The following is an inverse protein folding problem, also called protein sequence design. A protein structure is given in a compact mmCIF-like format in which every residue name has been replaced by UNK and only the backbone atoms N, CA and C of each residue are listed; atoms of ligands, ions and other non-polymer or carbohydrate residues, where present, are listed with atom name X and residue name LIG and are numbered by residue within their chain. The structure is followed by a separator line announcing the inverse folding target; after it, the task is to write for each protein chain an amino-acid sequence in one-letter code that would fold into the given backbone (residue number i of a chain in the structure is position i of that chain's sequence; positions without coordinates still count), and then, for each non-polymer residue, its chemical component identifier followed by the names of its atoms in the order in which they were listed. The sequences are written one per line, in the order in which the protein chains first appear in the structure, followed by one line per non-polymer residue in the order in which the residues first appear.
data_IF_505712448107
#
_entry.id   IF_505712448107
#
_cell.length_a   1.000
_cell.length_b   1.000
_cell.length_c   1.000
_cell.angle_alpha   90.00
_cell.angle_beta   90.00
_cell.angle_gamma   90.00
#
_symmetry.space_group_name_H-M   'P 1'
#
loop_
_entity.id
_entity.type
_entity.pdbx_description
1 polymer ?
#
# COMPACT_ATOMS: atom_id res chain seq x y z
N UNK A 1 -16.17 -20.09 14.14
CA UNK A 1 -15.07 -19.03 14.77
C UNK A 1 -14.63 -17.86 13.95
N UNK A 2 -14.89 -16.69 14.63
CA UNK A 2 -15.04 -15.69 13.79
C UNK A 2 -13.71 -15.52 12.59
N UNK A 3 -13.04 -15.58 11.50
CA UNK A 3 -12.37 -15.57 11.04
C UNK A 3 -11.07 -14.32 11.24
N UNK A 4 -10.29 -13.98 11.35
CA UNK A 4 -9.60 -12.49 11.20
C UNK A 4 -9.43 -11.53 10.15
N UNK A 5 -10.04 -10.45 10.49
CA UNK A 5 -9.79 -9.40 8.95
C UNK A 5 -8.40 -9.00 8.54
N UNK A 6 -8.66 -8.83 6.98
CA UNK A 6 -7.39 -8.63 6.34
C UNK A 6 -7.70 -7.24 6.07
N UNK A 7 -7.25 -6.29 5.95
CA UNK A 7 -7.48 -4.69 5.80
C UNK A 7 -6.21 -4.47 4.94
N UNK A 8 -6.96 -3.95 4.05
CA UNK A 8 -5.85 -3.74 2.67
C UNK A 8 -5.80 -2.52 2.48
N UNK A 9 -4.63 -1.52 1.97
CA UNK A 9 -4.40 -0.15 2.13
C UNK A 9 -4.89 0.23 0.08
N UNK A 10 -5.62 1.19 0.26
CA UNK A 10 -6.38 1.44 -1.50
C UNK A 10 -5.85 3.33 -1.40
N UNK A 11 -4.87 3.47 -2.46
CA UNK A 11 -4.36 4.82 -2.57
C UNK A 11 -6.04 5.67 -3.99
N UNK A 12 -6.58 4.64 -4.48
CA UNK A 12 -7.68 4.81 -5.53
C UNK A 12 -8.80 4.18 -5.80
N UNK A 13 -9.44 3.84 -6.66
CA UNK A 13 -10.65 2.89 -6.96
C UNK A 13 -10.07 1.85 -7.92
N UNK A 14 -8.58 1.99 -8.48
CA UNK A 14 -7.84 0.75 -9.02
C UNK A 14 -7.09 -0.24 -8.11
N UNK A 15 -6.87 0.61 -6.71
CA UNK A 15 -6.38 -0.40 -6.01
C UNK A 15 -7.24 -0.82 -5.32
N UNK A 16 -8.61 -0.66 -5.00
CA UNK A 16 -9.90 -1.55 -4.11
C UNK A 16 -9.76 -2.46 -5.25
N UNK A 17 -10.16 -2.26 -7.14
CA UNK A 17 -10.34 -3.33 -7.56
C UNK A 17 -9.37 -4.31 -7.56
N UNK A 18 -7.96 -3.72 -7.37
CA UNK A 18 -7.14 -4.91 -7.13
C UNK A 18 -7.10 -5.74 -6.31
N UNK A 19 -7.63 -5.45 -5.10
CA UNK A 19 -7.64 -6.22 -3.96
C UNK A 19 -8.98 -6.78 -3.43
N UNK A 20 -9.57 -6.46 -4.45
CA UNK A 20 -11.31 -7.17 -4.15
C UNK A 20 -12.09 -8.69 -3.47
N UNK A 21 -10.77 -9.41 -4.33
CA UNK A 21 -11.15 -10.81 -3.91
C UNK A 21 -10.40 -11.14 -2.45
N UNK A 22 -9.09 -10.70 -2.27
CA UNK A 22 -8.45 -11.29 -1.39
C UNK A 22 -8.66 -10.21 0.18
N UNK A 23 -9.00 -8.72 0.24
CA UNK A 23 -9.44 -8.17 1.54
C UNK A 23 -11.23 -8.62 1.98
N UNK A 24 -10.75 -8.35 3.35
CA UNK A 24 -12.28 -8.22 3.86
C UNK A 24 -12.28 -6.23 3.89
N UNK A 25 -11.39 -5.37 3.67
CA UNK A 25 -11.39 -4.36 4.01
C UNK A 25 -10.66 -3.43 3.83
N UNK A 26 -10.82 -2.08 3.70
CA UNK A 26 -10.55 -1.42 2.58
C UNK A 26 -9.90 0.20 3.46
N UNK A 27 -8.82 0.18 3.75
CA UNK A 27 -8.94 1.58 4.55
C UNK A 27 -7.70 2.93 3.45
N UNK A 28 -8.82 4.43 3.41
CA UNK A 28 -7.69 4.93 2.77
C UNK A 28 -8.68 6.50 3.42
N UNK A 29 -7.92 7.66 2.60
CA UNK A 29 -8.24 8.81 2.81
C UNK A 29 -8.63 9.92 2.11
N UNK A 30 -8.96 10.96 2.20
CA UNK A 30 -9.81 11.94 1.45
C UNK A 30 -8.46 12.81 0.99
N UNK A 31 -8.85 13.89 0.01
CA UNK A 31 -7.27 14.61 -0.05
C UNK A 31 -6.05 15.60 0.84
N UNK A 32 -7.11 15.57 2.13
CA UNK A 32 -6.37 16.15 3.02
C UNK A 32 -6.58 15.04 4.71
N UNK A 33 -6.19 15.62 5.52
CA UNK A 33 -6.17 15.16 6.93
C UNK A 33 -5.95 13.91 7.25
N UNK A 34 -4.72 12.88 6.37
CA UNK A 34 -4.24 11.99 6.63
C UNK A 34 -2.39 11.91 6.35
N UNK A 35 -2.61 10.30 6.81
CA UNK A 35 -0.83 10.44 6.96
C UNK A 35 0.66 10.20 5.12
N UNK A 36 -1.10 10.09 4.43
CA UNK A 36 -0.71 9.97 3.18
C UNK A 36 -1.17 11.13 2.10
N UNK A 37 -0.65 12.39 2.45
CA UNK A 37 -1.60 13.43 1.60
C UNK A 37 -0.57 12.84 0.39
N UNK A 38 0.16 12.81 -0.01
CA UNK A 38 1.49 12.81 -1.40
C UNK A 38 0.76 11.66 -1.99
N UNK A 39 0.10 10.32 -1.55
CA UNK A 39 -0.82 9.78 -2.68
C UNK A 39 -1.92 9.90 -3.16
N UNK A 40 -2.07 8.97 -4.29
CA UNK A 40 -3.14 9.19 -5.14
C UNK A 40 -4.69 9.19 -4.66
N UNK A 41 -4.72 9.87 -3.64
CA UNK A 41 -6.09 9.98 -2.42
C UNK A 41 -7.12 10.12 -3.20
N UNK A 42 -8.09 10.17 -3.22
CA UNK A 42 -9.85 10.11 -3.62
C UNK A 42 -10.09 11.51 -3.18
N UNK A 43 -10.96 12.00 -4.30
CA UNK A 43 -11.83 13.32 -4.39
C UNK A 43 -12.87 13.14 -3.26
N UNK A 44 -13.77 13.75 -3.75
CA UNK A 44 -14.78 14.03 -2.80
C UNK A 44 -15.73 13.07 -3.65
N UNK A 45 -15.93 13.64 -4.89
CA UNK A 45 -16.26 12.76 -6.07
C UNK A 45 -15.78 11.41 -6.23
N UNK A 46 -15.23 10.88 -5.90
CA UNK A 46 -14.37 9.50 -5.68
C UNK A 46 -14.85 8.91 -4.50
N UNK A 47 -14.93 9.12 -3.39
CA UNK A 47 -15.27 8.94 -2.27
C UNK A 47 -16.79 7.76 -1.77
N UNK A 48 -17.76 8.25 -2.73
CA UNK A 48 -18.53 7.49 -2.69
C UNK A 48 -18.86 6.41 -4.04
N UNK A 49 -18.42 6.56 -4.68
CA UNK A 49 -18.03 5.41 -5.64
C UNK A 49 -17.12 3.97 -5.19
N UNK A 50 -15.85 4.58 -4.16
CA UNK A 50 -15.32 3.81 -3.64
C UNK A 50 -15.88 3.23 -2.54
N UNK A 51 -16.78 3.73 -1.79
CA UNK A 51 -17.80 2.92 -0.91
C UNK A 51 -18.52 1.98 -1.23
N UNK A 52 -19.36 2.83 -2.17
CA UNK A 52 -20.32 1.77 -2.94
C UNK A 52 -19.60 0.72 -3.50
N UNK A 53 -18.42 0.59 -4.12
CA UNK A 53 -17.38 -0.62 -4.70
C UNK A 53 -17.10 -1.46 -3.98
N UNK A 54 -17.06 -0.98 -2.40
CA UNK A 54 -16.51 -1.37 -1.54
C UNK A 54 -17.36 -2.71 -0.83
N UNK A 55 -19.15 -2.02 -0.58
CA UNK A 55 -19.96 -2.51 0.03
C UNK A 55 -20.96 -3.54 -1.18
N UNK A 56 -20.43 -3.06 -2.48
CA UNK A 56 -21.68 -3.79 -3.17
C UNK A 56 -20.50 -5.37 -3.36
N UNK A 57 -19.55 -5.79 -2.80
CA UNK A 57 -18.50 -6.58 -3.10
C UNK A 57 -18.43 -7.16 -1.65
N UNK A 58 -19.12 -6.77 -0.59
CA UNK A 58 -19.18 -7.19 0.53
C UNK A 58 -18.09 -6.87 1.92
N UNK A 59 -17.29 -5.77 1.33
CA UNK A 59 -16.15 -5.19 1.73
C UNK A 59 -16.14 -3.95 2.53
N UNK A 60 -15.87 -4.18 3.92
CA UNK A 60 -16.04 -2.92 4.46
C UNK A 60 -14.43 -1.49 3.94
N UNK A 61 -15.24 -0.31 4.13
CA UNK A 61 -14.04 0.79 4.34
C UNK A 61 -14.01 1.57 5.00
N UNK A 62 -13.17 1.89 5.43
CA UNK A 62 -12.56 3.22 6.57
C UNK A 62 -12.17 4.61 5.65
N UNK A 63 -12.36 5.31 6.26
CA UNK A 63 -11.62 6.71 5.89
C UNK A 63 -10.69 6.98 7.15
N UNK A 64 -9.24 7.69 6.84
CA UNK A 64 -8.45 7.95 7.95
C UNK A 64 -8.23 9.39 7.75
N UNK A 65 -8.14 9.97 8.64
CA UNK A 65 -8.17 11.41 9.47
C UNK A 65 -6.91 11.28 10.37
N UNK A 66 -5.95 10.91 10.40
CA UNK A 66 -5.04 10.53 11.57
C UNK A 66 -3.90 11.27 11.24
N UNK A 67 -3.95 12.58 11.44
CA UNK A 67 -2.96 13.65 11.74
C UNK A 67 -2.70 14.55 12.50
N UNK A 68 -2.02 15.32 12.97
CA UNK A 68 -2.36 16.43 14.00
C UNK A 68 -3.15 17.38 13.33
N UNK A 69 -3.80 17.82 14.50
CA UNK A 69 -4.81 18.87 13.74
C UNK A 69 -4.81 20.19 14.47
N UNK A 70 -5.24 21.41 13.92
CA UNK A 70 -4.63 22.95 14.88
C UNK A 70 -6.18 23.29 14.39
N UNK A 71 -6.20 24.07 15.84
CA UNK A 71 -7.59 24.99 16.02
C UNK A 71 -8.56 25.38 14.66
N UNK A 72 -7.86 25.88 13.89
CA UNK A 72 -8.07 26.65 12.84
C UNK A 72 -8.88 25.92 11.93
N UNK A 73 -8.76 24.19 11.87
CA UNK A 73 -9.02 23.28 11.24
C UNK A 73 -9.80 22.30 11.45
N UNK A 74 -10.25 22.34 12.41
CA UNK A 74 -11.76 21.81 13.47
C UNK A 74 -12.57 21.37 12.32
N UNK A 75 -12.82 22.71 12.48
CA UNK A 75 -14.33 22.79 11.02
C UNK A 75 -13.89 21.88 9.91
N UNK A 76 -13.04 22.12 9.12
CA UNK A 76 -12.62 21.23 8.11
C UNK A 76 -12.69 20.00 8.23
N UNK A 77 -11.91 19.13 9.40
CA UNK A 77 -12.09 17.82 10.10
C UNK A 77 -13.54 17.64 10.46
N UNK A 78 -14.29 18.22 11.16
CA UNK A 78 -15.33 17.97 11.22
C UNK A 78 -16.49 17.73 10.08
N UNK A 79 -16.30 18.28 8.70
CA UNK A 79 -16.94 18.18 7.63
C UNK A 79 -16.53 17.16 7.05
N UNK A 80 -15.24 16.96 6.91
CA UNK A 80 -14.66 15.30 6.51
C UNK A 80 -15.61 14.34 7.21
N UNK A 81 -15.79 14.50 8.57
CA UNK A 81 -16.29 12.80 9.59
C UNK A 81 -17.72 13.33 9.17
N UNK A 82 -18.25 14.06 9.14
CA UNK A 82 -20.02 14.17 8.83
C UNK A 82 -20.24 13.84 6.96
N UNK A 83 -19.49 14.05 6.60
CA UNK A 83 -19.28 13.72 5.14
C UNK A 83 -18.98 12.15 4.79
N UNK A 84 -18.19 11.32 6.08
CA UNK A 84 -17.96 10.76 5.33
C UNK A 84 -18.98 9.44 6.78
N UNK A 85 -19.31 9.76 7.29
CA UNK A 85 -20.67 9.52 7.58
C UNK A 85 -21.99 9.32 7.05
N UNK A 86 -22.25 10.72 6.05
CA UNK A 86 -23.47 10.60 4.99
C UNK A 86 -22.92 9.21 3.27
N UNK A 87 -22.16 9.39 3.51
CA UNK A 87 -21.24 8.65 2.78
C UNK A 87 -21.41 6.63 2.90
N UNK A 88 -21.02 6.47 4.21
CA UNK A 88 -21.65 5.35 4.73
C UNK A 88 -20.38 4.41 5.09
N UNK A 89 -19.25 5.40 5.48
CA UNK A 89 -18.02 4.60 5.57
C UNK A 89 -18.35 4.19 6.75
N UNK A 90 -17.69 2.88 7.06
CA UNK A 90 -18.05 1.81 7.84
C UNK A 90 -16.91 2.18 9.57
N UNK A 91 -16.18 3.24 9.54
CA UNK A 91 -15.55 4.04 10.45
C UNK A 91 -14.73 4.52 9.93
N UNK A 92 -14.36 5.46 10.90
CA UNK A 92 -12.47 6.39 10.69
C UNK A 92 -11.63 6.03 11.59
N UNK A 93 -10.54 5.79 11.15
CA UNK A 93 -8.87 5.94 11.69
C UNK A 93 -8.50 7.43 12.29
N UNK A 94 -8.37 7.47 13.36
CA UNK A 94 -8.53 8.87 13.96
C UNK A 94 -7.37 8.96 15.22
N UNK A 95 -6.63 9.58 15.32
CA UNK A 95 -5.61 9.57 16.45
C UNK A 95 -6.29 10.98 17.36
N UNK A 96 -6.26 12.10 16.98
CA UNK A 96 -6.56 13.21 17.13
C UNK A 96 -7.89 13.25 18.69
N UNK A 97 -7.41 13.74 19.71
CA UNK A 97 -8.33 13.72 21.06
C UNK A 97 -9.82 14.62 20.43
N UNK A 98 -9.90 15.55 19.96
CA UNK A 98 -10.97 16.22 19.08
C UNK A 98 -11.72 15.66 18.06
N UNK A 99 -11.21 14.33 16.97
CA UNK A 99 -11.56 13.94 16.51
C UNK A 99 -12.00 13.18 17.11
N UNK A 100 -11.85 12.33 17.95
CA UNK A 100 -12.44 11.07 18.67
C UNK A 100 -13.65 11.79 19.65
N UNK A 101 -13.52 12.79 19.81
CA UNK A 101 -14.30 13.56 20.87
C UNK A 101 -15.99 13.57 20.13
N UNK A 102 -15.52 14.27 18.80
CA UNK A 102 -16.35 15.02 17.66
C UNK A 102 -16.89 13.29 17.40
N UNK A 103 -16.40 12.51 16.89
CA UNK A 103 -16.85 11.12 16.27
C UNK A 103 -17.39 9.97 17.36
N UNK A 104 -17.57 10.26 18.56
CA UNK A 104 -18.34 9.98 19.63
C UNK A 104 -19.76 10.82 19.55
N UNK A 105 -19.62 11.97 19.79
CA UNK A 105 -20.80 12.84 19.70
C UNK A 105 -21.99 13.02 18.40
N UNK A 106 -21.28 12.24 17.43
CA UNK A 106 -22.06 12.24 16.41
C UNK A 106 -21.88 10.80 15.83
N UNK A 107 -21.85 10.11 16.78
CA UNK A 107 -21.95 7.99 16.71
C UNK A 107 -21.50 7.64 15.27
N UNK A 108 -19.58 7.67 15.08
CA UNK A 108 -18.99 7.34 13.71
C UNK A 108 -18.46 6.16 14.60
N UNK A 109 -18.96 4.88 14.23
CA UNK A 109 -17.78 4.25 14.84
C UNK A 109 -16.32 4.69 14.25
N UNK A 110 -15.32 4.49 15.51
CA UNK A 110 -13.80 5.28 15.53
C UNK A 110 -12.62 4.16 15.88
N UNK A 111 -12.06 3.56 14.73
CA UNK A 111 -10.63 3.39 15.10
C UNK A 111 -9.52 4.32 15.65
N UNK A 112 -8.81 3.55 16.68
CA UNK A 112 -7.64 4.34 17.53
C UNK A 112 -6.49 4.13 16.42
N UNK A 113 -5.60 4.59 15.99
CA UNK A 113 -4.11 5.06 14.92
C UNK A 113 -3.12 4.41 16.06
N UNK A 114 -2.29 4.06 15.27
CA UNK A 114 -1.10 3.58 15.96
C UNK A 114 -0.60 4.98 16.19
N UNK A 115 -0.71 6.14 15.12
CA UNK A 115 0.18 7.14 15.87
C UNK A 115 -0.41 7.61 17.17
N UNK A 116 -1.75 6.93 18.09
CA UNK A 116 -1.80 7.25 19.28
C UNK A 116 -1.15 6.37 20.10
N UNK A 117 0.35 5.64 19.87
CA UNK A 117 0.95 4.99 20.13
C UNK A 117 0.76 4.12 21.48
N UNK A 118 -0.21 3.14 21.31
CA UNK A 118 -1.19 2.16 21.87
C UNK A 118 -0.14 1.06 22.27
N UNK A 119 0.57 0.91 23.23
CA UNK A 119 1.79 0.08 23.53
C UNK A 119 1.43 -0.74 25.14
N UNK A 120 0.56 -0.41 25.95
CA UNK A 120 0.39 -1.04 26.94
C UNK A 120 -1.16 -1.04 27.00
N UNK A 121 -1.86 -1.85 27.95
CA UNK A 121 -3.18 -2.52 28.08
C UNK A 121 -4.25 -1.06 28.91
N UNK A 122 -3.42 0.11 30.02
CA UNK A 122 -3.67 1.05 30.74
C UNK A 122 -4.03 1.80 29.40
N UNK A 123 -3.66 1.76 28.15
CA UNK A 123 -3.65 3.01 27.72
C UNK A 123 -4.73 2.44 26.66
N UNK A 124 -4.80 1.00 26.41
CA UNK A 124 -5.74 0.40 25.21
C UNK A 124 -7.29 0.45 25.68
N UNK A 125 -7.31 0.15 27.31
CA UNK A 125 -8.24 -0.01 27.65
C UNK A 125 -9.46 1.38 28.04
N UNK A 126 -8.38 3.08 28.46
CA UNK A 126 -8.87 4.01 28.10
C UNK A 126 -9.89 4.43 26.74
N UNK A 127 -8.90 4.56 25.97
CA UNK A 127 -9.25 4.00 24.24
C UNK A 127 -10.58 3.08 24.11
N UNK A 128 -10.97 2.09 24.53
CA UNK A 128 -12.08 1.17 24.72
C UNK A 128 -13.09 2.18 25.63
N UNK A 129 -12.97 2.56 26.78
CA UNK A 129 -13.97 3.50 27.63
C UNK A 129 -14.34 4.58 26.81
N UNK A 130 -13.34 4.87 25.83
CA UNK A 130 -13.69 6.46 25.02
C UNK A 130 -14.83 5.71 24.05
N UNK A 131 -14.84 4.31 24.17
CA UNK A 131 -15.93 4.02 22.83
C UNK A 131 -15.36 3.57 21.75
N UNK A 132 -13.97 3.53 21.48
CA UNK A 132 -13.00 2.88 20.00
C UNK A 132 -13.90 1.66 20.01
N UNK A 133 -14.20 1.14 18.70
CA UNK A 133 -14.13 -0.15 18.15
C UNK A 133 -13.11 -1.24 18.14
N UNK A 134 -12.11 -0.71 17.18
CA UNK A 134 -11.15 -1.01 16.99
C UNK A 134 -9.32 -0.33 17.60
N UNK A 135 -8.50 -0.95 17.94
CA UNK A 135 -7.33 0.03 18.18
C UNK A 135 -6.04 -0.66 17.44
N UNK A 136 -5.39 -0.07 16.68
CA UNK A 136 -4.10 -0.15 16.24
C UNK A 136 -3.04 -0.24 16.68
N UNK A 137 -2.46 -1.19 17.07
CA UNK A 137 -1.56 -1.08 18.14
C UNK A 137 -0.14 -0.12 17.18
N UNK A 138 0.81 0.43 18.81
CA UNK A 138 2.10 0.86 18.68
C UNK A 138 3.04 -0.92 17.56
N UNK A 139 3.49 -0.19 16.61
CA UNK A 139 4.50 -0.82 15.58
C UNK A 139 5.56 -1.49 16.49
N UNK A 140 6.00 -1.35 17.79
CA UNK A 140 7.35 -1.76 18.43
C UNK A 140 6.68 -2.90 19.72
N UNK A 141 5.27 -2.92 19.54
CA UNK A 141 4.58 -4.09 20.07
C UNK A 141 5.11 -5.57 20.14
N UNK A 142 5.55 -6.20 21.04
CA UNK A 142 6.06 -8.18 20.69
C UNK A 142 4.51 -8.31 21.09
N UNK A 143 4.83 -9.60 20.25
CA UNK A 143 3.69 -10.38 20.15
C UNK A 143 2.98 -10.74 21.72
N UNK A 144 4.06 -11.23 22.45
CA UNK A 144 3.53 -11.36 23.87
C UNK A 144 3.15 -10.37 24.32
N UNK A 145 3.33 -8.84 24.50
CA UNK A 145 2.36 -7.48 24.53
C UNK A 145 1.24 -7.24 24.27
N UNK A 146 1.73 -7.52 22.43
CA UNK A 146 -0.33 -7.80 21.98
C UNK A 146 -1.02 -8.88 22.69
N UNK A 147 -1.02 -9.88 22.92
CA UNK A 147 -1.76 -10.85 23.51
C UNK A 147 -2.12 -10.20 24.68
N UNK A 148 -1.02 -9.98 25.27
CA UNK A 148 -1.62 -9.38 27.03
C UNK A 148 -2.63 -8.17 26.84
N UNK A 149 -2.11 -7.02 26.06
CA UNK A 149 -3.33 -5.64 25.33
C UNK A 149 -4.41 -7.04 25.39
N UNK A 150 -4.88 -7.76 24.31
CA UNK A 150 -5.82 -8.18 23.96
C UNK A 150 -6.74 -8.75 25.05
N UNK A 151 -6.05 -9.53 26.11
CA UNK A 151 -6.26 -10.12 26.89
C UNK A 151 -7.10 -9.31 28.32
N UNK A 152 -6.79 -8.03 28.36
CA UNK A 152 -7.22 -7.30 29.05
C UNK A 152 -8.12 -6.22 28.62
N UNK A 153 -8.57 -6.20 27.22
CA UNK A 153 -10.13 -5.38 26.65
C UNK A 153 -11.58 -6.59 26.72
N UNK A 154 -12.46 -6.05 27.01
CA UNK A 154 -13.83 -6.73 26.90
C UNK A 154 -14.55 -6.21 25.34
N UNK A 155 -14.13 -5.38 24.98
CA UNK A 155 -15.15 -4.90 23.69
C UNK A 155 -14.26 -4.72 22.13
N UNK A 156 -13.08 -3.97 22.56
CA UNK A 156 -12.67 -3.38 21.19
C UNK A 156 -11.81 -4.46 20.64
N UNK A 157 -11.75 -4.51 19.68
CA UNK A 157 -10.77 -5.44 18.62
C UNK A 157 -9.60 -4.63 18.25
N UNK A 158 -8.15 -5.57 18.35
CA UNK A 158 -7.25 -5.35 17.72
C UNK A 158 -6.74 -5.87 16.73
N UNK A 159 -5.79 -4.63 15.98
CA UNK A 159 -5.41 -4.45 14.89
C UNK A 159 -3.91 -3.92 14.67
N UNK A 160 -3.41 -5.11 13.68
CA UNK A 160 -1.06 -5.07 13.77
C UNK A 160 -1.27 -4.94 12.30
N UNK A 161 -0.03 -3.95 12.08
CA UNK A 161 0.51 -4.49 10.49
C UNK A 161 1.16 -5.81 10.68
N UNK A 162 1.16 -6.50 9.45
CA UNK A 162 1.58 -7.31 9.01
C UNK A 162 2.55 -7.73 8.24
N UNK A 163 2.46 -6.24 7.20
CA UNK A 163 3.47 -6.25 5.93
C UNK A 163 3.64 -4.73 5.97
N UNK A 164 4.74 -4.63 5.14
CA UNK A 164 5.35 -3.55 4.64
C UNK A 164 6.10 -2.24 5.38
N UNK A 165 6.06 -1.21 4.79
CA UNK A 165 7.42 -0.37 5.53
C UNK A 165 7.29 -0.23 6.57
N UNK A 166 8.24 -0.07 7.66
CA UNK A 166 8.53 0.53 9.08
C UNK A 166 9.08 1.51 8.86
N UNK A 167 8.73 2.48 9.66
CA UNK A 167 9.34 3.73 9.85
C UNK A 167 10.31 3.67 11.26
N UNK A 168 11.28 4.35 10.44
CA UNK A 168 12.66 4.83 11.19
C UNK A 168 11.93 5.16 13.00
N UNK A 169 10.83 6.08 13.15
CA UNK A 169 10.14 6.66 14.05
C UNK A 169 9.60 6.31 14.82
N UNK A 170 9.18 5.91 15.92
CA UNK A 170 8.35 5.51 16.96
C UNK A 170 6.47 5.74 16.60
N UNK A 171 6.19 4.83 15.71
CA UNK A 171 4.64 4.56 15.06
C UNK A 171 4.56 5.76 14.37
N UNK A 172 5.62 6.55 13.38
CA UNK A 172 5.40 7.51 12.30
C UNK A 172 6.01 8.85 12.97
N UNK A 173 5.93 9.02 14.31
CA UNK A 173 6.18 10.80 14.87
C UNK A 173 7.23 11.45 14.32
N UNK A 174 7.66 11.94 13.76
CA UNK A 174 9.15 11.94 13.09
C UNK A 174 8.98 13.41 12.26
N UNK A 175 10.51 14.23 12.98
CA UNK A 175 10.55 15.63 12.69
C UNK A 175 11.41 15.88 11.59
N UNK A 176 12.33 14.41 11.08
CA UNK A 176 13.32 14.63 10.25
C UNK A 176 12.73 15.60 8.79
N UNK A 177 11.55 15.00 8.62
CA UNK A 177 10.73 15.75 6.64
C UNK A 177 11.19 16.65 7.05
N UNK A 178 10.36 17.38 8.59
CA UNK A 178 10.22 19.24 8.55
C UNK A 178 11.85 19.70 8.34
N UNK A 179 12.50 18.99 9.25
CA UNK A 179 13.75 19.43 9.87
C UNK A 179 14.72 19.54 8.31
N UNK A 180 14.60 19.15 7.22
CA UNK A 180 15.12 18.76 6.25
C UNK A 180 14.70 19.69 4.86
N UNK A 181 13.44 19.86 5.11
CA UNK A 181 12.88 20.52 4.31
C UNK A 181 12.47 22.18 4.84
N UNK A 182 13.48 22.37 6.34
CA UNK A 182 12.95 23.84 6.64
C UNK A 182 11.51 24.29 6.48
N UNK A 183 10.58 23.23 6.61
CA UNK A 183 9.12 24.01 6.75
C UNK A 183 8.45 23.03 7.18
N UNK A 184 6.70 23.61 7.97
CA UNK A 184 6.09 22.68 8.65
C UNK A 184 5.37 22.06 7.23
N UNK A 185 5.34 22.63 6.10
CA UNK A 185 4.27 21.48 4.83
C UNK A 185 4.98 20.46 4.96
N UNK A 186 6.25 19.77 5.36
CA UNK A 186 6.89 19.03 4.83
C UNK A 186 7.06 18.22 6.08
N UNK A 187 6.03 18.07 7.33
CA UNK A 187 5.63 17.72 8.12
C UNK A 187 5.50 15.98 8.00
N UNK A 188 6.18 15.42 8.96
CA UNK A 188 5.78 13.91 8.65
C UNK A 188 4.26 13.40 9.51
N UNK A 189 4.51 13.97 10.70
CA UNK A 189 3.24 14.23 11.46
C UNK A 189 1.55 15.27 11.04
N UNK A 190 2.09 15.52 9.53
CA UNK A 190 0.78 15.76 9.03
C UNK A 190 0.84 15.49 7.52
N UNK A 191 1.11 14.26 7.12
CA UNK A 191 1.44 13.58 6.23
C UNK A 191 1.60 13.81 4.82
N UNK A 192 2.91 14.70 4.93
CA UNK A 192 3.48 15.33 4.22
C UNK A 192 5.09 14.79 4.54
N UNK A 193 5.33 13.94 4.73
CA UNK A 193 7.01 13.48 4.81
C UNK A 193 7.81 12.98 3.78
N UNK A 194 8.67 13.79 2.65
CA UNK A 194 9.29 13.40 1.72
C UNK A 194 10.34 12.15 1.99
N UNK A 195 10.28 11.35 2.94
CA UNK A 195 11.17 10.21 3.42
C UNK A 195 12.89 10.54 3.58
N UNK A 196 13.06 11.39 3.75
CA UNK A 196 14.25 12.02 4.02
C UNK A 196 15.46 10.69 4.81
N UNK A 197 14.38 10.29 5.50
CA UNK A 197 15.17 8.78 5.95
C UNK A 197 15.93 7.71 5.26
N UNK A 198 15.15 7.88 3.61
CA UNK A 198 15.27 6.58 2.70
C UNK A 198 16.90 6.75 1.98
N UNK A 199 17.05 8.52 2.00
CA UNK A 199 18.07 9.32 1.45
C UNK A 199 19.68 8.82 2.28
N UNK A 200 20.68 9.03 1.17
CA UNK A 200 22.20 9.15 1.88
C UNK A 200 22.30 10.24 2.16
N UNK A 201 23.38 10.41 3.20
CA UNK A 201 23.73 11.72 3.71
C UNK A 201 25.03 11.34 4.72
N UNK A 202 25.56 12.38 4.83
CA UNK A 202 27.21 12.16 5.92
C UNK A 202 26.90 13.22 6.72
N UNK A 203 27.12 12.77 7.82
CA UNK A 203 26.89 13.60 8.97
C UNK A 203 28.25 13.62 10.01
N UNK A 204 28.39 14.97 10.34
CA UNK A 204 29.60 15.52 10.56
C UNK A 204 29.21 16.03 11.83
N UNK A 205 29.54 15.32 13.24
CA UNK A 205 29.76 16.09 14.08
C UNK A 205 30.10 17.33 14.69
N UNK A 206 30.12 17.65 16.12
CA UNK A 206 30.77 18.94 15.89
C UNK A 206 32.53 18.69 16.66
N UNK A 207 32.97 17.64 16.62
CA UNK A 207 34.40 17.32 17.03
C UNK A 207 34.92 16.90 15.51
N UNK A 208 34.59 16.63 15.17
CA UNK A 208 34.89 16.47 13.39
C UNK A 208 34.60 15.12 12.79
N UNK A 209 33.94 14.08 13.66
CA UNK A 209 34.21 12.85 13.14
C UNK A 209 32.49 12.36 12.23
N UNK A 210 33.17 12.04 11.10
CA UNK A 210 32.55 11.35 10.29
C UNK A 210 31.83 10.69 10.05
N UNK A 211 30.23 10.40 9.83
CA UNK A 211 29.92 8.97 10.10
C UNK A 211 28.95 8.99 8.55
N UNK A 212 29.19 8.32 7.74
CA UNK A 212 28.59 8.18 6.42
C UNK A 212 27.40 7.12 6.50
N UNK A 213 26.30 7.99 6.84
CA UNK A 213 24.90 7.50 6.59
C UNK A 213 24.72 7.10 4.66
N UNK A 214 25.34 6.26 4.63
CA UNK A 214 24.89 5.87 2.84
C UNK A 214 23.77 5.49 2.63
N UNK A 215 22.51 5.46 3.26
CA UNK A 215 21.28 5.26 3.56
C UNK A 215 20.88 3.56 3.94
N UNK A 216 21.83 3.30 4.37
CA UNK A 216 21.84 2.13 4.67
C UNK A 216 21.56 1.64 6.00
N UNK A 217 22.74 2.29 7.48
CA UNK A 217 22.66 2.61 8.05
C UNK A 217 21.35 3.36 9.62
N UNK A 218 21.10 2.87 10.74
CA UNK A 218 20.40 3.57 11.27
C UNK A 218 19.07 4.10 10.75
N UNK A 219 18.54 4.47 9.61
CA UNK A 219 17.58 5.72 9.08
C UNK A 219 16.90 4.68 7.85
N UNK A 220 16.85 3.63 7.65
CA UNK A 220 16.59 2.04 6.89
C UNK A 220 16.05 0.91 6.91
N UNK A 221 14.93 1.08 7.34
CA UNK A 221 14.42 -0.51 7.74
C UNK A 221 14.03 -1.26 6.72
N UNK A 222 14.25 -2.50 7.24
CA UNK A 222 13.97 -3.74 5.90
C UNK A 222 11.96 -3.59 6.20
N UNK A 223 10.65 -4.11 5.17
CA UNK A 223 9.52 -4.05 5.83
C UNK A 223 9.47 -5.11 6.24
N UNK A 224 8.32 -4.91 7.20
CA UNK A 224 7.77 -5.75 8.53
C UNK A 224 7.62 -7.20 6.73
N UNK A 225 7.48 -8.26 7.46
CA UNK A 225 6.62 -9.43 6.70
C UNK A 225 6.23 -10.45 7.88
N UNK A 226 5.44 -10.66 8.10
CA UNK A 226 4.85 -11.50 9.15
C UNK A 226 4.38 -12.74 8.63
N UNK A 227 4.52 -13.10 7.62
CA UNK A 227 3.44 -14.31 6.48
C UNK A 227 3.96 -15.33 6.83
N UNK A 228 5.14 -16.21 8.03
CA UNK A 228 5.48 -17.16 8.28
C UNK A 228 4.93 -16.96 9.86
N UNK A 229 4.28 -16.16 10.44
CA UNK A 229 3.77 -16.53 11.77
C UNK A 229 1.95 -16.06 11.77
N UNK A 230 1.62 -16.27 10.53
CA UNK A 230 -0.06 -16.11 10.51
C UNK A 230 -0.85 -17.05 11.71
N UNK A 231 -0.60 -18.32 11.96
CA UNK A 231 -0.53 -19.12 12.62
C UNK A 231 -0.77 -18.90 14.28
N UNK A 232 0.58 -18.23 14.40
CA UNK A 232 0.80 -17.03 15.92
C UNK A 232 -0.17 -16.01 16.30
N UNK A 233 0.00 -15.55 15.35
CA UNK A 233 -0.90 -14.30 15.78
C UNK A 233 -2.17 -14.45 15.32
N UNK A 234 -2.92 -15.45 14.97
CA UNK A 234 -3.87 -15.57 15.08
C UNK A 234 -4.45 -16.30 16.29
N UNK A 235 -3.51 -17.53 16.76
CA UNK A 235 -3.90 -17.79 17.91
C UNK A 235 -3.49 -16.72 19.15
N UNK A 236 -2.79 -15.41 18.92
CA UNK A 236 -3.43 -14.25 19.36
C UNK A 236 -4.36 -13.63 19.64
N UNK A 237 -5.20 -13.92 19.12
CA UNK A 237 -6.68 -13.81 18.79
C UNK A 237 -6.64 -12.16 18.21
N UNK A 238 -5.87 -11.76 17.60
CA UNK A 238 -5.65 -10.17 16.89
C UNK A 238 -7.09 -10.53 15.70
N UNK A 239 -7.85 -9.44 16.05
CA UNK A 239 -9.21 -9.67 15.12
C UNK A 239 -8.94 -8.38 13.76
N UNK A 240 -7.84 -8.53 13.18
CA UNK A 240 -7.55 -7.21 11.86
C UNK A 240 -5.95 -7.70 12.11
N UNK A 241 -5.55 -7.76 10.55
CA UNK A 241 -4.05 -7.52 10.16
C UNK A 241 -4.45 -6.63 8.84
N UNK A 242 -3.51 -5.65 8.97
CA UNK A 242 -3.46 -4.67 8.69
C UNK A 242 -2.17 -4.49 7.52
N UNK A 243 -2.18 -4.03 6.08
CA UNK A 243 -0.91 -4.32 5.37
C UNK A 243 -0.54 -2.72 4.83
N UNK A 244 0.36 -2.30 5.08
CA UNK A 244 1.37 -0.95 4.55
C UNK A 244 1.21 -1.09 3.64
N UNK A 245 0.78 0.09 2.69
CA UNK A 245 1.02 0.21 0.75
C UNK A 245 0.08 1.33 0.48
N UNK A 246 -0.74 2.20 1.08
CA UNK A 246 -0.93 3.26 0.59
C UNK A 246 -0.87 4.13 -0.27
N UNK A 247 1.00 4.23 -0.82
CA UNK A 247 1.53 4.72 -1.74
C UNK A 247 1.87 3.68 -2.53
N UNK A 248 1.59 2.56 -2.60
CA UNK A 248 2.41 1.06 -3.35
C UNK A 248 0.96 1.07 -5.29
N UNK A 249 1.38 0.37 -6.16
CA UNK A 249 0.77 0.37 -7.14
C UNK A 249 -0.48 -0.50 -6.46
N UNK A 250 -1.67 -0.32 -7.80
CA UNK A 250 -2.54 -1.24 -7.61
C UNK A 250 -2.25 -2.76 -7.20
N UNK A 251 -0.76 -3.28 -8.35
CA UNK A 251 -0.27 -4.58 -8.51
C UNK A 251 0.17 -5.20 -7.45
N UNK A 252 0.61 -4.23 -6.47
CA UNK A 252 1.16 -4.57 -4.77
C UNK A 252 0.24 -4.69 -3.73
N UNK A 253 -0.78 -3.60 -4.20
CA UNK A 253 -2.55 -4.51 -3.17
C UNK A 253 -2.61 -5.51 -3.77
N UNK A 254 -2.65 -6.37 -4.79
CA UNK A 254 -3.38 -7.11 -5.27
C UNK A 254 -2.46 -8.43 -4.62
N UNK A 255 -1.14 -8.33 -4.98
CA UNK A 255 0.13 -9.29 -4.95
C UNK A 255 -0.07 -9.75 -3.20
N UNK A 256 0.55 -8.64 -2.67
CA UNK A 256 0.60 -8.35 -0.82
C UNK A 256 -0.73 -9.21 -0.80
N UNK A 257 -2.80 -8.61 -0.95
CA UNK A 257 -3.30 -9.21 -0.17
C UNK A 257 -3.65 -10.78 -0.69
N UNK A 258 -3.42 -11.30 -1.55
CA UNK A 258 -3.58 -12.40 -2.12
C UNK A 258 -2.80 -13.23 -1.01
N UNK A 259 -1.41 -13.12 -1.33
CA UNK A 259 -0.75 -14.31 -0.61
C UNK A 259 -1.42 -13.94 1.00
N UNK A 260 -1.25 -13.13 1.86
CA UNK A 260 -1.87 -12.85 2.92
C UNK A 260 -3.69 -13.28 3.08
N UNK A 261 -3.92 -13.44 2.03
CA UNK A 261 -5.28 -14.28 2.15
C UNK A 261 -5.12 -16.01 1.99
N UNK A 262 -4.26 -16.30 1.06
CA UNK A 262 -3.93 -17.64 0.62
C UNK A 262 -3.39 -18.30 2.13
N UNK A 263 -2.64 -17.65 3.13
CA UNK A 263 -1.74 -17.58 3.99
C UNK A 263 -3.17 -18.03 5.38
N UNK A 264 -3.90 -17.08 5.20
CA UNK A 264 -5.25 -16.95 6.38
C UNK A 264 -5.90 -18.27 6.40
N UNK A 265 -6.39 -18.38 4.77
CA UNK A 265 -7.30 -19.69 4.48
C UNK A 265 -6.62 -20.98 4.95
N UNK A 266 -5.03 -21.20 4.00
CA UNK A 266 -4.49 -22.23 4.47
C UNK A 266 -4.44 -22.74 5.99
N UNK A 267 -4.29 -21.62 7.09
CA UNK A 267 -4.77 -21.93 8.44
C UNK A 267 -5.31 -22.24 9.28
N UNK A 268 -6.74 -21.84 8.61
CA UNK A 268 -7.81 -22.08 8.83
C UNK A 268 -9.06 -23.57 8.29
N UNK A 269 -8.26 -23.88 6.96
CA UNK A 269 -7.96 -25.19 6.39
C UNK A 269 -7.21 -26.32 6.77
N UNK A 270 -6.39 -25.72 7.67
CA UNK A 270 -5.26 -27.16 7.90
C UNK A 270 -4.36 -27.23 7.25
N UNK A 271 -3.89 -26.46 6.08
CA UNK A 271 -2.99 -26.86 4.70
C UNK A 271 -1.48 -25.20 5.27
N UNK A 272 -1.91 -25.02 6.14
CA UNK A 272 -0.43 -23.94 6.23
C UNK A 272 0.81 -24.64 6.82
N UNK A 273 1.45 -24.79 5.58
CA UNK A 273 2.98 -25.64 5.53
C UNK A 273 4.09 -24.91 5.59
N UNK A 274 5.48 -25.11 5.97
CA UNK A 274 6.54 -24.48 5.32
C UNK A 274 6.94 -24.34 3.72
N UNK A 275 5.84 -25.22 3.05
CA UNK A 275 6.21 -25.37 2.03
C UNK A 275 5.82 -24.02 1.30
N UNK A 276 4.35 -24.09 1.44
CA UNK A 276 3.65 -22.65 1.51
C UNK A 276 4.09 -21.38 1.79
N UNK A 277 4.66 -21.36 2.69
CA UNK A 277 5.73 -20.15 3.31
C UNK A 277 6.68 -19.73 2.46
N UNK A 278 7.74 -21.15 2.29
CA UNK A 278 8.85 -20.61 1.27
C UNK A 278 8.07 -19.99 -0.48
N UNK A 279 6.70 -20.70 -0.54
CA UNK A 279 6.30 -20.25 -1.81
C UNK A 279 5.99 -18.47 -1.80
N UNK A 280 5.02 -18.40 -0.99
CA UNK A 280 4.48 -16.83 -0.95
C UNK A 280 5.75 -16.03 -0.16
N UNK A 281 6.93 -16.06 0.43
CA UNK A 281 8.10 -15.13 0.71
C UNK A 281 8.61 -15.28 -1.03
N UNK A 282 8.83 -16.20 -1.79
CA UNK A 282 9.18 -16.40 -3.02
C UNK A 282 8.63 -15.12 -3.91
N UNK A 283 7.43 -15.11 -3.99
CA UNK A 283 6.01 -14.24 -4.62
C UNK A 283 6.22 -12.75 -3.61
N UNK A 284 6.28 -12.91 -2.91
CA UNK A 284 6.66 -11.54 -2.25
C UNK A 284 7.96 -10.74 -2.48
N UNK A 285 8.97 -11.11 -2.69
CA UNK A 285 10.81 -10.73 -2.91
C UNK A 285 10.51 -10.12 -4.41
N UNK A 286 9.41 -10.74 -5.21
CA UNK A 286 9.11 -10.27 -6.52
C UNK A 286 8.25 -9.05 -6.46
N UNK A 287 7.12 -8.83 -5.19
CA UNK A 287 7.19 -6.74 -4.92
C UNK A 287 8.14 -6.04 -4.83
N UNK A 288 7.93 -4.48 -4.85
CA UNK A 288 8.90 -3.59 -3.74
C UNK A 288 9.33 -4.06 -2.60
N UNK A 289 10.83 -4.66 -2.03
CA UNK A 289 10.98 -4.69 -0.63
C UNK A 289 12.68 -4.47 -0.31
N UNK A 290 12.60 -4.03 0.59
CA UNK A 290 13.81 -3.90 1.20
C UNK A 290 14.60 -5.08 1.85
N UNK A 291 13.83 -6.05 1.73
CA UNK A 291 14.09 -7.28 2.45
C UNK A 291 13.37 -7.33 3.43
N UNK A 292 13.35 -8.29 4.49
CA UNK A 292 12.14 -8.52 5.43
C UNK A 292 12.49 -8.66 6.98
N UNK A 293 11.62 -8.53 7.69
CA UNK A 293 12.32 -8.09 9.07
C UNK A 293 10.79 -8.61 9.72
N UNK A 294 10.81 -9.33 11.09
CA UNK A 294 9.81 -9.64 11.73
C UNK A 294 9.39 -7.80 12.53
N UNK A 295 10.28 -7.31 12.03
CA UNK A 295 10.32 -5.98 13.60
C UNK A 295 10.20 -5.75 15.09
N UNK A 296 9.68 -5.78 16.00
CA UNK A 296 9.24 -5.82 17.07
C UNK A 296 8.96 -7.11 17.77
N UNK A 297 8.01 -8.31 17.11
CA UNK A 297 7.58 -9.27 17.58
C UNK A 297 7.82 -10.22 18.48
N UNK A 298 9.54 -10.21 17.94
CA UNK A 298 9.86 -11.65 18.97
C UNK A 298 10.91 -11.15 19.51
N UNK A 299 11.83 -10.32 18.69
CA UNK A 299 13.59 -9.57 19.34
C UNK A 299 13.30 -8.38 19.19
N UNK A 300 13.93 -7.66 20.13
CA UNK A 300 14.60 -6.11 19.78
C UNK A 300 15.35 -6.12 18.17
N UNK A 301 14.79 -5.51 17.50
CA UNK A 301 14.56 -4.63 16.09
C UNK A 301 16.95 -4.70 16.23
N UNK A 302 17.62 -5.24 15.58
CA UNK A 302 19.40 -5.06 15.28
C UNK A 302 19.63 -4.72 14.25
N UNK A 303 20.87 -3.53 13.89
CA UNK A 303 21.15 -3.74 12.75
C UNK A 303 21.00 -4.79 11.69
N UNK A 304 20.67 -6.13 12.15
CA UNK A 304 20.06 -7.03 10.82
C UNK A 304 18.72 -7.03 10.36
N UNK A 305 18.00 -5.92 10.73
CA UNK A 305 16.71 -5.59 10.48
C UNK A 305 16.52 -3.91 9.76
N UNK A 306 17.86 -3.61 9.88
CA UNK A 306 18.40 -2.48 8.50
C UNK A 306 18.67 -3.16 7.30
N UNK A 307 18.67 -2.18 6.61
CA UNK A 307 18.60 -2.55 5.00
C UNK A 307 20.31 -1.97 4.40
N UNK A 308 21.24 -2.74 4.76
CA UNK A 308 22.51 -2.14 4.53
C UNK A 308 23.18 -2.55 3.49
N UNK A 309 22.57 -2.97 1.90
CA UNK A 309 23.04 -2.89 1.05
C UNK A 309 22.55 -2.21 -0.38
N UNK A 310 21.51 -1.59 0.37
CA UNK A 310 20.72 -1.00 -1.48
C UNK A 310 19.56 0.16 -0.43
N UNK A 311 19.73 1.40 -0.92
CA UNK A 311 18.59 2.47 -0.79
C UNK A 311 17.60 1.90 -1.44
N UNK A 312 17.20 1.13 -2.03
CA UNK A 312 16.26 1.01 -3.16
C UNK A 312 15.79 -0.41 -3.40
N UNK A 313 14.43 -0.54 -4.28
CA UNK A 313 13.74 -1.82 -4.12
C UNK A 313 15.01 -3.17 -4.54
N UNK A 314 15.16 -4.03 -3.78
CA UNK A 314 15.78 -5.11 -3.89
C UNK A 314 15.07 -6.21 -5.05
N UNK A 315 13.80 -6.08 -4.92
CA UNK A 315 13.42 -6.80 -6.16
C UNK A 315 14.27 -6.30 -7.81
N UNK A 316 14.28 -7.46 -8.65
CA UNK A 316 14.55 -7.35 -9.78
C UNK A 316 12.90 -7.27 -10.66
N UNK A 317 12.32 -7.66 -10.42
CA UNK A 317 10.89 -7.97 -11.05
C UNK A 317 10.25 -6.81 -10.89
N UNK A 318 9.63 -6.09 -12.26
CA UNK A 318 9.01 -4.81 -12.55
C UNK A 318 7.76 -5.21 -13.25
N UNK A 319 7.36 -4.35 -12.74
CA UNK A 319 5.58 -3.64 -14.18
C UNK A 319 6.12 -3.18 -15.03
N UNK A 320 6.57 -3.69 -16.52
CA UNK A 320 6.73 -2.75 -17.31
C UNK A 320 5.59 -2.85 -18.63
N UNK A 321 5.26 -1.27 -18.72
CA UNK A 321 4.59 -1.05 -19.66
C UNK A 321 4.89 -1.45 -21.00
N UNK A 322 4.36 -1.98 -22.17
CA UNK A 322 4.54 -2.35 -23.51
C UNK A 322 3.75 -2.20 -24.37
N UNK A 323 2.49 -1.26 -24.07
CA UNK A 323 1.53 -0.24 -24.79
C UNK A 323 0.56 0.10 -24.03
N UNK A 324 0.10 0.87 -25.05
CA UNK A 324 -1.26 1.73 -24.79
C UNK A 324 -2.38 1.15 -25.62
N UNK A 325 -3.62 1.01 -24.72
CA UNK A 325 -5.12 0.65 -25.66
C UNK A 325 -5.37 2.29 -26.50
N UNK A 326 -6.03 2.20 -27.91
CA UNK A 326 -6.53 3.36 -28.34
C UNK A 326 -7.50 3.37 -28.75
N UNK A 327 -8.08 2.60 -29.19
CA UNK A 327 -9.50 2.10 -29.41
C UNK A 327 -10.04 1.14 -29.32
N UNK A 328 -11.69 1.17 -28.48
CA UNK A 328 -12.10 0.00 -27.49
C UNK A 328 -13.65 -0.04 -28.49
N UNK A 329 -14.11 -1.28 -29.14
CA UNK A 329 -15.41 -1.61 -29.59
C UNK A 329 -16.07 -2.43 -28.66
N UNK A 330 -16.99 -1.77 -27.83
CA UNK A 330 -18.09 -2.94 -27.08
C UNK A 330 -18.59 -3.90 -27.59
N UNK A 331 -18.70 -3.81 -28.69
CA UNK A 331 -20.05 -4.99 -29.69
C UNK A 331 -18.84 -5.93 -29.67
N UNK A 332 -17.80 -6.45 -30.12
CA UNK A 332 -17.12 -6.98 -30.55
C UNK A 332 -15.85 -7.30 -29.40
N UNK A 333 -15.90 -6.60 -27.88
CA UNK A 333 -15.06 -6.62 -27.36
C UNK A 333 -13.93 -6.27 -27.66
N UNK A 334 -13.19 -5.56 -28.76
CA UNK A 334 -12.02 -5.89 -29.37
C UNK A 334 -11.17 -4.50 -28.79
N UNK A 335 -9.71 -4.63 -28.47
CA UNK A 335 -8.92 -3.35 -28.49
C UNK A 335 -8.53 -3.21 -29.81
N UNK A 336 -7.96 -1.97 -29.95
CA UNK A 336 -6.35 -1.45 -30.49
C UNK A 336 -5.63 -1.09 -29.83
N UNK A 337 -4.39 -1.63 -29.58
CA UNK A 337 -3.32 -1.60 -29.10
C UNK A 337 -2.56 -0.82 -29.61
N UNK A 338 -1.48 0.32 -29.45
CA UNK A 338 -0.22 0.60 -29.96
C UNK A 338 0.57 -0.18 -29.42
N UNK A 339 1.42 -1.18 -29.28
CA UNK A 339 2.68 -1.66 -28.91
C UNK A 339 3.64 -1.15 -29.30
N UNK A 340 4.70 -0.67 -28.63
CA UNK A 340 6.06 0.29 -28.25
C UNK A 340 7.17 -0.23 -27.49
N UNK A 341 6.88 -1.37 -26.81
CA UNK A 341 8.21 -2.06 -26.44
C UNK A 341 7.65 -3.41 -25.90
N UNK A 342 8.58 -4.37 -25.68
CA UNK A 342 8.77 -5.62 -26.12
C UNK A 342 7.71 -6.71 -26.51
N UNK A 343 7.20 -7.70 -26.31
CA UNK A 343 6.27 -8.52 -27.54
C UNK A 343 4.70 -9.25 -26.87
N UNK A 344 3.97 -9.43 -27.35
CA UNK A 344 3.31 -10.16 -26.93
C UNK A 344 3.54 -11.91 -27.66
N UNK A 345 2.32 -12.43 -26.98
CA UNK A 345 2.21 -13.83 -27.36
C UNK A 345 1.06 -14.30 -27.30
N UNK A 346 0.43 -15.63 -27.57
CA UNK A 346 -0.94 -15.90 -27.22
C UNK A 346 -0.55 -16.74 -25.92
N UNK A 347 -1.17 -17.20 -25.16
CA UNK A 347 -1.33 -17.33 -23.76
C UNK A 347 -0.47 -16.46 -22.55
N UNK A 348 0.05 -15.44 -23.38
CA UNK A 348 0.88 -14.24 -21.63
C UNK A 348 0.22 -13.66 -21.42
N UNK A 349 0.00 -13.28 -19.56
CA UNK A 349 -0.62 -13.11 -18.68
C UNK A 349 -0.24 -11.33 -18.82
N UNK A 350 -1.16 -10.70 -19.00
CA UNK A 350 -0.98 -9.25 -19.04
C UNK A 350 -1.64 -8.65 -18.20
N UNK A 351 -1.34 -7.31 -17.85
CA UNK A 351 -2.74 -6.50 -16.60
C UNK A 351 -2.45 -5.69 -17.94
N UNK A 352 -4.19 -5.32 -17.49
CA UNK A 352 -4.74 -3.69 -18.27
C UNK A 352 -4.91 -2.79 -17.13
N UNK A 353 -4.35 -1.38 -17.17
CA UNK A 353 -4.69 -1.11 -16.05
C UNK A 353 -4.39 0.80 -16.48
N UNK A 354 -5.87 1.61 -16.52
CA UNK A 354 -5.78 2.53 -16.56
C UNK A 354 -4.50 3.34 -15.93
N UNK A 355 -4.28 5.20 -16.55
CA UNK A 355 -3.96 5.90 -16.46
C UNK A 355 -4.16 6.64 -15.03
N UNK A 356 -4.16 8.07 -15.02
CA UNK A 356 -4.53 8.72 -13.97
C UNK A 356 -6.05 9.12 -13.87
N UNK A 357 -6.92 8.99 -15.61
CA UNK A 357 -7.93 9.60 -15.44
C UNK A 357 -8.86 8.30 -15.45
N UNK A 358 -8.09 7.03 -15.39
CA UNK A 358 -9.17 5.93 -15.91
C UNK A 358 -9.35 4.92 -14.56
N UNK A 359 -9.64 3.71 -14.57
CA UNK A 359 -10.29 3.22 -12.84
C UNK A 359 -10.11 2.10 -13.76
N UNK A 360 -9.55 1.79 -14.84
CA UNK A 360 -9.32 0.06 -15.44
C UNK A 360 -8.37 -0.66 -14.34
N UNK A 361 -8.54 -1.39 -14.38
CA UNK A 361 -7.57 -2.67 -13.57
C UNK A 361 -7.71 -4.30 -13.57
N UNK A 362 -7.74 -4.62 -14.79
CA UNK A 362 -8.00 -6.06 -14.45
C UNK A 362 -6.66 -7.00 -15.85
N UNK A 363 -6.31 -8.55 -15.37
CA UNK A 363 -5.54 -9.29 -15.45
C UNK A 363 -6.51 -10.04 -16.57
N UNK A 364 -5.71 -10.61 -17.68
CA UNK A 364 -6.25 -11.12 -18.64
C UNK A 364 -5.07 -12.32 -19.86
N UNK A 365 -5.54 -13.06 -19.88
CA UNK A 365 -4.58 -13.81 -20.87
C UNK A 365 -4.88 -13.57 -22.26
N UNK A 366 -3.88 -13.70 -23.17
CA UNK A 366 -3.93 -12.81 -25.26
C UNK A 366 -4.36 -14.27 -25.20
N UNK A 367 -5.52 -13.97 -26.20
CA UNK A 367 -6.48 -15.18 -26.31
C UNK A 367 -5.94 -15.01 -27.75
N UNK A 368 -5.57 -13.79 -28.57
CA UNK A 368 -5.59 -14.11 -29.99
C UNK A 368 -5.12 -12.80 -30.36
N UNK A 369 -4.45 -12.57 -31.28
CA UNK A 369 -3.23 -11.04 -31.87
C UNK A 369 -3.69 -11.38 -33.18
N UNK A 370 -4.02 -9.87 -33.39
CA UNK A 370 -4.22 -9.56 -34.90
C UNK A 370 -3.62 -8.54 -35.46
N UNK A 371 -2.50 -8.42 -37.12
CA UNK A 371 -1.56 -7.40 -37.14
C UNK A 371 -2.42 -7.86 -38.32
N UNK A 372 -2.85 -6.19 -39.35
CA UNK A 372 -2.78 -5.89 -40.65
C UNK A 372 -4.08 -6.99 -40.85
N UNK A 373 -4.76 -7.13 -40.35
CA UNK A 373 -5.91 -8.45 -40.52
C UNK A 373 -5.90 -9.59 -40.45
N UNK A 374 -4.24 -10.40 -40.22
CA UNK A 374 -4.19 -11.50 -40.07
C UNK A 374 -3.66 -11.74 -38.61
N UNK A 375 -3.98 -13.26 -38.44
CA UNK A 375 -4.19 -13.95 -36.86
C UNK A 375 -2.52 -14.37 -37.23
N UNK A 376 -1.63 -13.56 -35.66
CA UNK A 376 -0.52 -14.43 -35.54
C UNK A 376 -0.28 -15.15 -33.91
N UNK A 377 0.63 -15.64 -33.93
CA UNK A 377 0.99 -16.25 -32.52
C UNK A 377 2.12 -15.72 -31.63
N UNK A 378 2.55 -14.53 -32.39
CA UNK A 378 3.18 -13.75 -31.58
C UNK A 378 3.65 -12.34 -32.78
N UNK A 379 4.18 -11.22 -31.38
CA UNK A 379 4.83 -9.97 -32.49
C UNK A 379 6.07 -10.13 -32.47
N UNK A 380 6.61 -9.44 -33.29
CA UNK A 380 7.81 -8.83 -32.78
C UNK A 380 7.99 -7.93 -32.04
N UNK A 381 9.61 -8.23 -31.81
CA UNK A 381 9.52 -7.26 -30.70
C UNK A 381 9.74 -5.52 -31.14
N UNK A 382 9.05 -4.78 -30.15
CA UNK A 382 8.51 -3.57 -30.16
C UNK A 382 9.72 -2.72 -29.61
N UNK A 383 9.89 -1.69 -30.14
CA UNK A 383 10.46 -0.39 -29.86
C UNK A 383 10.34 0.62 -29.86
N UNK A 384 10.57 2.02 -28.89
CA UNK A 384 10.01 3.18 -29.86
C UNK A 384 10.43 3.78 -30.91
N UNK A 385 11.07 3.26 -31.79
CA UNK A 385 11.38 3.58 -32.84
C UNK A 385 10.23 2.46 -33.98
N UNK A 386 10.18 1.48 -33.47
CA UNK A 386 9.43 0.15 -33.86
C UNK A 386 8.26 -0.29 -33.50
N UNK A 387 6.79 0.17 -33.61
CA UNK A 387 5.47 0.08 -32.74
C UNK A 387 5.02 -0.69 -33.60
N UNK A 388 3.95 -1.46 -33.37
CA UNK A 388 2.95 -2.25 -33.64
C UNK A 388 1.42 -1.43 -33.60
N UNK A 389 0.37 -1.80 -34.40
CA UNK A 389 -0.99 -1.91 -34.25
C UNK A 389 -1.42 -2.64 -34.30
N UNK A 390 -2.28 -3.37 -33.62
CA UNK A 390 -2.67 -5.08 -33.39
C UNK A 390 -4.37 -4.64 -32.54
N UNK A 391 -4.78 -5.79 -33.10
CA UNK A 391 -5.96 -5.89 -32.07
C UNK A 391 -5.84 -7.53 -31.39
N UNK A 392 -6.69 -7.06 -30.02
CA UNK A 392 -6.54 -7.52 -28.79
C UNK A 392 -7.89 -8.09 -28.42
N UNK A 393 -8.29 -9.39 -27.75
CA UNK A 393 -9.48 -9.27 -27.22
C UNK A 393 -9.70 -8.70 -25.86
N UNK A 394 -10.32 -7.70 -25.31
CA UNK A 394 -10.19 -7.27 -23.79
C UNK A 394 -11.12 -7.94 -22.97
N UNK A 395 -11.12 -8.50 -21.88
CA UNK A 395 -11.88 -9.77 -21.05
C UNK A 395 -12.78 -8.84 -20.07
N UNK A 396 -12.93 -7.52 -20.00
CA UNK A 396 -13.61 -6.37 -19.43
C UNK A 396 -13.53 -5.09 -20.43
N UNK A 397 -14.56 -4.16 -20.20
CA UNK A 397 -15.18 -2.75 -20.76
C UNK A 397 -13.79 -1.54 -20.60
N UNK A 398 -13.18 -1.25 -21.51
CA UNK A 398 -12.33 0.25 -21.42
C UNK A 398 -13.04 1.08 -21.78
N UNK A 399 -12.48 2.52 -21.29
CA UNK A 399 -12.82 3.15 -21.84
C UNK A 399 -11.90 3.97 -23.08
N UNK A 400 -12.70 4.17 -24.40
CA UNK A 400 -12.23 4.61 -25.11
C UNK A 400 -10.99 5.92 -25.00
N UNK A 401 -11.84 6.74 -24.22
CA UNK A 401 -11.63 8.42 -24.35
C UNK A 401 -10.41 8.42 -23.02
N UNK A 402 -10.48 7.05 -22.49
CA UNK A 402 -9.19 7.62 -21.41
C UNK A 402 -8.16 6.75 -21.75
N UNK A 403 -7.04 7.24 -21.08
CA UNK A 403 -5.31 6.55 -21.26
C UNK A 403 -5.51 4.99 -20.41
N UNK A 404 -5.83 3.97 -21.15
CA UNK A 404 -5.34 2.42 -20.76
C UNK A 404 -4.37 2.14 -21.34
N UNK A 405 -3.78 1.32 -20.43
CA UNK A 405 -2.42 0.44 -20.55
C UNK A 405 -2.18 -0.87 -20.57
N UNK A 406 -1.08 -1.44 -20.97
CA UNK A 406 -1.13 -2.75 -21.05
C UNK A 406 0.19 -3.15 -20.37
N UNK A 407 0.33 -4.22 -19.45
CA UNK A 407 2.03 -3.65 -18.69
C UNK A 407 2.25 -5.90 -18.73
N UNK A 408 3.12 -6.08 -18.73
CA UNK A 408 3.72 -7.53 -17.99
C UNK A 408 4.71 -7.52 -17.17
N UNK A 409 4.31 -8.37 -16.34
CA UNK A 409 4.98 -8.33 -14.66
C UNK A 409 6.49 -9.23 -15.11
N UNK A 410 7.48 -8.96 -14.90
CA UNK A 410 8.86 -9.78 -15.33
C UNK A 410 10.28 -9.51 -14.34
N UNK A 411 11.43 -10.06 -14.87
CA UNK A 411 12.62 -10.22 -14.32
C UNK A 411 12.99 -9.24 -15.91
N UNK A 412 12.89 -9.61 -16.64
CA UNK A 412 13.75 -9.43 -17.60
C UNK A 412 13.42 -7.94 -18.40
N UNK A 413 14.19 -6.76 -18.24
CA UNK A 413 14.25 -5.68 -18.06
C UNK A 413 14.77 -5.44 -19.77
N UNK A 414 13.56 -5.23 -20.41
CA UNK A 414 14.18 -5.15 -22.35
C UNK A 414 14.96 -4.01 -22.31
N UNK A 415 15.85 -3.42 -21.61
CA UNK A 415 16.52 -2.03 -21.75
C UNK A 415 18.07 -2.86 -21.34
N UNK A 416 18.56 -2.74 -22.63
CA UNK A 416 20.41 -3.08 -22.74
C UNK A 416 20.92 -2.03 -21.49
N UNK A 417 20.97 -2.83 -20.31
CA UNK A 417 22.13 -2.35 -19.25
C UNK A 417 23.54 -1.11 -19.50
N UNK A 418 23.87 -1.28 -21.30
CA UNK A 418 24.90 -0.59 -21.25
C UNK A 418 24.43 0.73 -21.40
N UNK A 419 23.76 1.22 -21.43
CA UNK A 419 23.69 2.83 -21.78
C UNK A 419 22.99 3.81 -20.71
N UNK A 420 23.23 3.12 -19.39
CA UNK A 420 22.97 4.21 -17.95
C UNK A 420 24.23 4.12 -18.02
N UNK A 421 24.92 5.41 -18.09
CA UNK A 421 25.64 5.82 -17.10
C UNK A 421 25.13 6.57 -16.18
N UNK A 422 25.74 6.12 -14.65
CA UNK A 422 24.84 5.99 -13.38
C UNK A 422 24.23 8.02 -13.38
N UNK A 423 23.17 7.94 -13.42
CA UNK A 423 22.24 9.26 -13.26
C UNK A 423 23.55 10.22 -12.16
N UNK A 424 24.27 11.06 -12.31
CA UNK A 424 24.21 11.90 -11.67
C UNK A 424 23.30 13.08 -10.97
N UNK A 425 22.54 12.77 -9.99
CA UNK A 425 21.62 13.29 -9.01
C UNK A 425 21.81 14.70 -9.90
N UNK A 426 21.18 15.59 -10.04
CA UNK A 426 21.59 16.60 -10.59
C UNK A 426 21.54 17.34 -8.97
N UNK A 427 22.14 18.03 -8.57
CA UNK A 427 21.82 19.05 -6.83
C UNK A 427 20.63 20.04 -7.03
N UNK A 428 20.10 19.90 -7.93
CA UNK A 428 19.06 20.64 -8.08
C UNK A 428 17.65 20.36 -7.47
N UNK A 429 17.36 19.27 -7.17
CA UNK A 429 15.49 18.95 -6.62
C UNK A 429 15.58 19.42 -6.01
N UNK A 430 16.02 20.65 -5.00
CA UNK A 430 15.67 21.54 -3.60
C UNK A 430 16.26 23.18 -3.82
N UNK A 431 16.17 23.90 -4.42
CA UNK A 431 16.15 25.16 -4.21
C UNK A 431 14.68 25.30 -4.04
N UNK A 432 14.84 25.20 -2.64
CA UNK A 432 12.81 25.70 -2.44
C UNK A 432 13.12 27.91 -2.38
#
# INVERSE_FOLDING_TARGET
MKKVELLAPAKNIKAIKAGLKYADSFYFGAKSFNMRMQADNFSENDLPKAVKLCHDNGLKAYITTNILIYEDELKSLFQILENAKSIGFDGAIIHDIAAIQYAKEVDIPFHISTQANISNSVAAKFYEELGASRLILARECSLKQITEIKNNLSKAEIEVFVHGAMCTSISGRCYFSLDVCQSQEYSANRGRCVQPCRRQWRVIDEENNEYIYDGERFLNSRDLCMIEFIPQLIEAKIDAFKIEGRMRSPHYVEIISKIYREAIEDYYNGNFSKKMVGKWIYELKKEYNRGFTHGFYFDKPTEKDQQHKSPTNLSHWRLIQIGSIKNYSKSSKNGTILLDNGYLKIGMDVLIQGGSTSNTYFHQKIRYIKINGKNVKSTEKATKNKKFELEINLDEPVNSNLIDNLYIFTEKTYISRKDKKPRKFKSDYYKF
#
